data_IF_223017182203
#
_entry.id   IF_223017182203
#
_cell.length_a   1.000
_cell.length_b   1.000
_cell.length_c   1.000
_cell.angle_alpha   90.00
_cell.angle_beta   90.00
_cell.angle_gamma   90.00
#
_symmetry.space_group_name_H-M   'P 1'
#
loop_
_entity.id
_entity.type
_entity.pdbx_description
1 polymer ?
#
# COMPACT_ATOMS: atom_id res chain seq x y z
N UNK A 1 8.02 14.70 16.68
CA UNK A 1 8.86 14.25 15.62
C UNK A 1 10.09 15.08 15.44
N UNK A 2 11.11 14.89 15.12
CA UNK A 2 12.35 15.45 14.69
C UNK A 2 12.21 15.62 13.27
N UNK A 3 12.71 17.00 12.72
CA UNK A 3 13.14 17.09 11.38
C UNK A 3 14.02 15.61 10.43
N UNK A 4 14.69 15.41 11.06
CA UNK A 4 15.71 13.76 10.64
C UNK A 4 14.91 12.86 10.95
N UNK A 5 14.02 12.73 12.32
CA UNK A 5 12.85 11.56 12.25
C UNK A 5 12.18 11.56 11.25
N UNK A 6 11.65 12.68 10.64
CA UNK A 6 10.71 12.78 9.45
C UNK A 6 11.12 12.24 8.18
N UNK A 7 12.79 13.17 7.97
CA UNK A 7 13.30 11.99 6.64
C UNK A 7 13.60 11.21 6.87
N UNK A 8 13.54 10.04 7.84
CA UNK A 8 13.78 8.67 7.69
C UNK A 8 12.67 8.09 7.22
N UNK A 9 11.83 9.01 8.16
CA UNK A 9 10.01 7.73 8.18
C UNK A 9 9.93 7.88 6.67
N UNK A 10 9.32 9.52 5.51
CA UNK A 10 9.54 9.67 4.41
C UNK A 10 10.23 8.46 3.30
N UNK A 11 11.69 8.17 4.11
CA UNK A 11 12.70 7.42 3.32
C UNK A 11 12.17 6.03 3.30
N UNK A 12 11.90 5.69 4.49
CA UNK A 12 11.32 4.41 4.97
C UNK A 12 10.37 4.07 4.00
N UNK A 13 9.07 5.21 4.21
CA UNK A 13 7.68 4.75 3.38
C UNK A 13 7.52 4.83 1.79
N UNK A 14 9.38 5.27 1.26
CA UNK A 14 9.10 5.51 -0.55
C UNK A 14 10.09 4.31 -0.66
N UNK A 15 10.92 3.31 0.17
CA UNK A 15 11.87 2.58 -0.22
C UNK A 15 11.37 1.18 -0.01
N UNK A 16 9.77 1.07 1.33
CA UNK A 16 8.82 -0.37 1.55
C UNK A 16 7.91 -0.01 1.32
N UNK A 17 7.40 0.17 0.18
CA UNK A 17 5.47 0.69 -0.30
C UNK A 17 4.73 -0.28 0.51
N UNK A 18 4.72 -1.62 1.33
CA UNK A 18 4.09 -2.00 2.04
C UNK A 18 3.87 -1.87 3.43
N UNK A 19 5.27 -1.74 3.88
CA UNK A 19 5.16 -0.88 5.20
C UNK A 19 4.44 0.72 5.12
N UNK A 20 4.34 1.08 3.97
CA UNK A 20 4.10 2.75 3.98
C UNK A 20 2.11 2.54 4.17
N UNK A 21 1.69 1.44 3.37
CA UNK A 21 0.26 1.23 3.55
C UNK A 21 -0.45 0.91 4.35
N UNK A 22 0.74 -0.09 5.33
CA UNK A 22 0.11 -0.41 6.45
C UNK A 22 0.23 0.34 7.36
N UNK A 23 1.06 1.06 7.42
CA UNK A 23 1.61 2.26 8.73
C UNK A 23 0.39 3.34 8.50
N UNK A 24 -0.06 4.01 7.19
CA UNK A 24 -0.67 4.82 7.05
C UNK A 24 -2.26 4.97 6.85
N UNK A 25 -2.58 3.94 5.93
CA UNK A 25 -3.81 4.02 5.29
C UNK A 25 -4.21 2.87 5.85
N UNK A 26 -5.45 3.01 6.14
CA UNK A 26 -6.97 2.11 7.01
C UNK A 26 -7.92 1.72 5.85
N UNK A 27 -8.96 0.82 6.19
CA UNK A 27 -10.31 0.25 5.57
C UNK A 27 -10.91 0.12 6.83
N UNK A 28 -12.46 0.45 6.27
CA UNK A 28 -13.26 -0.14 7.02
C UNK A 28 -13.49 -1.64 7.41
N UNK A 29 -13.46 -1.90 8.04
CA UNK A 29 -14.14 -3.40 8.56
C UNK A 29 -15.48 -3.01 9.01
N UNK A 30 -16.56 -3.67 8.48
CA UNK A 30 -17.58 -3.95 8.70
C UNK A 30 -17.62 -4.90 9.97
N UNK A 31 -16.80 -5.80 9.74
CA UNK A 31 -17.63 -6.87 11.09
C UNK A 31 -16.92 -6.68 12.44
N UNK A 32 -15.99 -5.45 12.47
CA UNK A 32 -15.76 -4.91 13.68
C UNK A 32 -16.32 -3.80 14.06
N UNK A 33 -16.61 -3.68 12.72
CA UNK A 33 -17.86 -1.66 12.36
C UNK A 33 -16.86 -0.71 12.51
N UNK A 34 -14.94 -0.78 12.67
CA UNK A 34 -14.11 -0.05 12.82
C UNK A 34 -13.12 0.49 11.55
N UNK A 35 -12.34 1.47 11.50
CA UNK A 35 -11.43 1.69 10.53
C UNK A 35 -10.14 0.71 11.32
N UNK A 36 -9.44 -0.41 10.68
CA UNK A 36 -7.96 -1.02 10.67
C UNK A 36 -7.16 -0.95 9.74
N UNK A 37 -6.12 -0.96 10.60
CA UNK A 37 -5.13 -0.68 9.36
C UNK A 37 -4.99 -1.22 8.14
N UNK A 38 -4.63 -1.26 7.04
CA UNK A 38 -4.79 -1.92 5.75
C UNK A 38 -4.03 -2.93 5.33
N UNK A 39 -4.59 -4.12 6.26
CA UNK A 39 -3.49 -4.73 5.66
C UNK A 39 -3.46 -5.70 4.51
N UNK A 40 -2.32 -6.36 3.99
CA UNK A 40 -2.33 -6.75 2.70
C UNK A 40 -1.86 -8.15 2.46
N UNK A 41 -2.82 -8.66 1.56
CA UNK A 41 -2.45 -10.22 1.34
C UNK A 41 -0.86 -10.43 0.43
N UNK A 42 -0.99 -11.73 1.17
CA UNK A 42 0.49 -12.19 -0.02
C UNK A 42 0.14 -11.91 -1.43
N UNK A 43 -0.68 -12.06 -1.89
CA UNK A 43 -0.52 -11.72 -3.67
C UNK A 43 -0.75 -10.42 -3.76
N UNK A 44 -1.18 -9.30 -2.52
CA UNK A 44 -2.00 -7.87 -2.89
C UNK A 44 -0.01 -7.24 -3.00
N UNK A 45 0.66 -8.10 -1.69
CA UNK A 45 2.37 -7.82 -1.63
C UNK A 45 3.23 -7.73 -3.01
N UNK A 46 3.18 -8.93 -3.33
CA UNK A 46 3.77 -9.16 -4.83
C UNK A 46 3.16 -8.09 -6.15
N UNK A 47 2.15 -8.19 -5.90
CA UNK A 47 1.48 -6.97 -7.24
C UNK A 47 1.95 -5.52 -6.92
N UNK A 48 2.46 -5.28 -5.68
CA UNK A 48 2.61 -3.52 -5.18
C UNK A 48 4.15 -3.58 -5.49
N UNK A 49 4.85 -4.75 -5.21
CA UNK A 49 6.25 -5.27 -5.57
C UNK A 49 6.52 -5.05 -7.14
N UNK A 50 5.53 -5.49 -7.97
CA UNK A 50 5.52 -5.27 -9.56
C UNK A 50 5.61 -4.40 -9.58
N UNK A 51 4.14 -3.01 -9.36
CA UNK A 51 4.26 -1.95 -9.09
C UNK A 51 5.54 -0.94 -9.40
N UNK A 52 6.28 -1.13 -8.29
CA UNK A 52 7.40 -0.13 -7.67
C UNK A 52 8.63 -0.97 -8.73
N UNK A 53 8.75 -2.02 -9.54
CA UNK A 53 10.08 -2.34 -9.90
C UNK A 53 9.79 -2.57 -11.52
N UNK A 54 8.14 -2.45 -12.70
CA UNK A 54 7.85 -2.47 -13.27
C UNK A 54 7.15 -1.75 -13.86
N UNK A 55 7.43 -0.60 -15.21
CA UNK A 55 6.65 0.74 -15.41
C UNK A 55 5.46 -0.09 -16.07
N UNK A 56 5.20 -1.23 -16.87
CA UNK A 56 3.95 -1.62 -17.50
C UNK A 56 3.39 -2.95 -17.13
N UNK A 57 2.36 -3.13 -16.34
CA UNK A 57 2.13 -4.67 -15.44
C UNK A 57 0.62 -4.98 -16.08
N UNK A 58 0.80 -5.96 -16.51
CA UNK A 58 -0.50 -6.70 -16.68
C UNK A 58 -0.53 -8.05 -15.83
N UNK A 59 -1.76 -7.59 -15.19
CA UNK A 59 -1.90 -8.62 -13.70
C UNK A 59 -3.30 -9.28 -13.96
N UNK A 60 -3.07 -10.82 -13.74
CA UNK A 60 -4.26 -11.43 -14.13
C UNK A 60 -4.80 -11.87 -12.64
N UNK A 61 -5.74 -11.33 -12.29
CA UNK A 61 -6.73 -11.23 -11.20
C UNK A 61 -8.08 -12.34 -10.80
N UNK A 62 -8.46 -12.78 -10.20
CA UNK A 62 -9.84 -13.03 -9.60
C UNK A 62 -10.77 -12.22 -9.27
N UNK A 63 -11.91 -13.08 -9.23
CA UNK A 63 -12.87 -11.30 -8.69
C UNK A 63 -13.05 -11.30 -7.53
N UNK A 64 -13.40 -9.75 -6.58
CA UNK A 64 -12.98 -9.67 -5.72
C UNK A 64 -11.64 -9.75 -4.44
N UNK A 65 -10.63 -9.70 -5.45
CA UNK A 65 -9.29 -9.77 -4.67
C UNK A 65 -8.94 -8.71 -4.13
N UNK A 66 -9.45 -7.29 -4.29
CA UNK A 66 -9.75 -5.88 -3.44
C UNK A 66 -8.51 -5.20 -4.25
N UNK A 67 -8.02 -5.78 -5.44
CA UNK A 67 -7.02 -4.89 -6.57
C UNK A 67 -6.96 -3.33 -6.64
N UNK A 68 -8.24 -3.04 -6.47
CA UNK A 68 -8.51 -1.42 -7.22
C UNK A 68 -8.40 -0.98 -6.09
N UNK A 69 -8.56 -1.04 -4.51
CA UNK A 69 -8.23 -0.54 -3.56
C UNK A 69 -6.75 -0.39 -3.24
N UNK A 70 -5.96 -1.79 -3.58
CA UNK A 70 -4.78 -1.83 -3.34
C UNK A 70 -3.98 -0.84 -4.76
N UNK A 71 -4.52 -0.71 -5.90
CA UNK A 71 -3.61 0.04 -6.66
C UNK A 71 -3.75 1.77 -6.29
N UNK A 72 -4.82 1.95 -5.57
CA UNK A 72 -5.26 3.69 -5.17
C UNK A 72 -4.50 3.83 -3.75
N UNK A 73 -4.52 2.64 -3.20
CA UNK A 73 -3.48 2.90 -2.02
C UNK A 73 -1.58 3.30 -2.53
N UNK A 74 -1.82 2.35 -3.96
CA UNK A 74 -0.40 2.49 -4.22
C UNK A 74 -0.01 3.60 -4.83
N UNK A 75 -0.98 4.35 -5.75
CA UNK A 75 -0.92 5.53 -6.33
C UNK A 75 -1.24 6.86 -5.77
N UNK A 76 -1.67 6.48 -4.26
CA UNK A 76 -1.34 7.83 -3.38
C UNK A 76 -0.11 7.76 -2.74
N UNK A 77 0.98 7.62 -3.28
CA UNK A 77 2.17 7.18 -2.12
C UNK A 77 2.98 7.57 -3.68
N UNK A 78 2.64 7.87 -4.44
CA UNK A 78 2.75 8.37 -6.12
C UNK A 78 3.60 9.57 -5.54
N UNK A 79 4.54 10.81 -5.27
CA UNK A 79 4.69 12.13 -5.52
C UNK A 79 5.26 12.36 -7.26
N UNK A 80 4.04 13.17 -7.78
CA UNK A 80 4.50 13.47 -8.97
C UNK A 80 5.35 14.71 -8.84
#
# INVERSE_FOLDING_TARGET
MNREQLIIEVTKCMRNTPYALRTYLQTYDNTVSKYVPLDLFPDQVSLIEDYDNYNENIALKYRQAGVSTVTAAWISKRLV
#
